data_IF_364807178276
#
_entry.id   IF_364807178276
#
_cell.length_a   1.000
_cell.length_b   1.000
_cell.length_c   1.000
_cell.angle_alpha   90.00
_cell.angle_beta   90.00
_cell.angle_gamma   90.00
#
_symmetry.space_group_name_H-M   'P 1'
#
loop_
_entity.id
_entity.type
_entity.pdbx_description
1 polymer ?
#
# COMPACT_ATOMS: atom_id res chain seq x y z
N UNK A 1 21.43 11.19 23.51
CA UNK A 1 21.41 9.86 22.85
C UNK A 1 21.39 10.32 21.15
N UNK A 2 22.80 10.60 20.84
CA UNK A 2 22.23 11.26 19.14
C UNK A 2 21.95 10.30 18.27
N UNK A 3 21.04 10.84 17.11
CA UNK A 3 20.75 10.02 15.90
C UNK A 3 21.62 10.14 15.39
N UNK A 4 21.74 9.27 14.28
CA UNK A 4 22.86 8.91 13.04
C UNK A 4 21.89 9.79 11.75
N UNK A 5 22.75 10.48 11.04
CA UNK A 5 22.52 10.78 9.98
C UNK A 5 22.47 10.29 8.76
N UNK A 6 21.61 9.49 7.80
CA UNK A 6 21.77 9.61 6.68
C UNK A 6 20.49 9.54 5.58
N UNK A 7 20.53 11.45 5.73
CA UNK A 7 19.32 12.17 4.83
C UNK A 7 19.85 11.70 3.18
N UNK A 8 21.10 11.30 2.80
CA UNK A 8 21.49 11.42 2.07
C UNK A 8 20.84 9.81 0.64
N UNK A 9 20.05 9.09 1.11
CA UNK A 9 19.15 7.77 0.22
C UNK A 9 18.13 7.99 0.12
N UNK A 10 17.05 9.23 0.75
CA UNK A 10 15.41 9.41 0.01
C UNK A 10 15.26 10.29 -0.53
N UNK A 11 16.62 11.89 -0.84
CA UNK A 11 16.16 12.30 -1.64
C UNK A 11 16.77 11.65 -3.28
N UNK A 12 17.59 10.80 -3.11
CA UNK A 12 18.01 9.97 -4.68
C UNK A 12 16.69 9.48 -5.16
N UNK A 13 15.96 8.72 -4.25
CA UNK A 13 14.98 8.10 -4.88
C UNK A 13 13.58 8.89 -5.12
N UNK A 14 13.49 9.93 -4.53
CA UNK A 14 12.22 11.10 -4.82
C UNK A 14 12.80 11.37 -6.48
N UNK A 15 14.04 11.78 -6.36
CA UNK A 15 14.59 12.18 -7.22
C UNK A 15 14.32 11.25 -8.89
N UNK A 16 14.46 10.20 -8.71
CA UNK A 16 14.45 8.93 -9.87
C UNK A 16 12.85 8.79 -9.95
N UNK A 17 12.13 9.34 -9.52
CA UNK A 17 10.58 8.95 -9.63
C UNK A 17 10.04 9.79 -10.54
N UNK A 18 10.72 11.20 -10.28
CA UNK A 18 10.07 12.53 -10.99
C UNK A 18 10.64 12.44 -12.62
N UNK A 19 11.75 11.75 -12.71
CA UNK A 19 12.16 11.53 -14.11
C UNK A 19 11.41 10.44 -15.08
N UNK A 20 10.51 10.25 -14.68
CA UNK A 20 10.01 9.15 -15.55
C UNK A 20 8.83 9.23 -16.39
N UNK A 21 8.08 10.60 -15.95
CA UNK A 21 7.03 11.48 -16.51
C UNK A 21 7.11 12.11 -17.49
N UNK A 22 7.13 11.29 -18.63
CA UNK A 22 7.00 11.64 -19.97
C UNK A 22 5.00 11.73 -20.67
N UNK A 23 4.39 12.31 -21.05
CA UNK A 23 3.25 12.54 -21.60
C UNK A 23 3.39 11.81 -23.32
N UNK A 24 2.42 10.61 -23.21
CA UNK A 24 1.71 10.20 -24.22
C UNK A 24 1.00 10.83 -25.46
N UNK A 25 1.36 11.43 -26.24
CA UNK A 25 0.12 12.14 -27.01
C UNK A 25 -1.07 11.42 -27.81
N UNK A 26 -2.15 11.44 -27.69
CA UNK A 26 -3.13 10.77 -27.91
C UNK A 26 -3.19 10.37 -29.57
N UNK A 27 -2.98 9.39 -30.34
CA UNK A 27 -3.19 9.05 -31.65
C UNK A 27 -4.36 8.27 -31.62
N UNK A 28 -5.31 8.33 -32.30
CA UNK A 28 -6.75 7.29 -32.61
C UNK A 28 -6.23 6.12 -33.33
N UNK A 29 -6.63 4.74 -32.36
CA UNK A 29 -6.84 3.09 -33.24
C UNK A 29 -8.09 2.79 -33.49
N UNK A 30 -7.72 2.48 -34.70
CA UNK A 30 -8.97 1.36 -35.72
C UNK A 30 -9.40 0.29 -35.04
N UNK A 31 -10.61 -0.23 -34.80
CA UNK A 31 -11.14 -1.18 -34.31
C UNK A 31 -11.19 -2.63 -34.94
N UNK A 32 -10.80 -3.77 -34.16
CA UNK A 32 -10.92 -5.17 -34.79
C UNK A 32 -9.57 -6.08 -34.61
N UNK A 33 -9.61 -7.05 -33.21
CA UNK A 33 -9.61 -8.53 -33.54
C UNK A 33 -8.65 -8.86 -32.24
N UNK A 34 -9.09 -8.27 -31.04
CA UNK A 34 -7.85 -8.95 -29.70
C UNK A 34 -8.27 -9.47 -28.51
N UNK A 35 -9.45 -10.51 -28.57
CA UNK A 35 -9.68 -11.40 -27.51
C UNK A 35 -8.90 -12.68 -27.20
N UNK A 36 -8.18 -12.90 -27.95
CA UNK A 36 -7.17 -14.36 -27.63
C UNK A 36 -5.81 -13.37 -27.06
N UNK A 37 -5.20 -12.33 -27.72
CA UNK A 37 -3.97 -11.90 -27.11
C UNK A 37 -3.98 -11.51 -26.04
N UNK A 38 -5.20 -10.59 -25.55
CA UNK A 38 -5.17 -10.11 -24.52
C UNK A 38 -5.27 -10.82 -23.18
N UNK A 39 -6.28 -12.46 -23.39
CA UNK A 39 -6.37 -13.45 -22.64
C UNK A 39 -4.84 -13.60 -22.42
N UNK A 40 -4.32 -13.99 -23.41
CA UNK A 40 -2.71 -14.45 -23.60
C UNK A 40 -1.39 -13.18 -22.73
N UNK A 41 -1.57 -12.40 -22.78
CA UNK A 41 -1.24 -11.43 -21.97
C UNK A 41 -1.40 -11.00 -20.44
N UNK A 42 -2.87 -10.94 -20.37
CA UNK A 42 -3.03 -11.11 -19.16
C UNK A 42 -2.81 -12.30 -18.06
N UNK A 43 -2.54 -13.60 -18.51
CA UNK A 43 -2.00 -14.55 -18.33
C UNK A 43 -0.65 -14.96 -18.31
N UNK A 44 0.02 -14.30 -19.03
CA UNK A 44 2.06 -13.83 -18.57
C UNK A 44 1.77 -12.85 -17.60
N UNK A 45 0.98 -11.90 -17.35
CA UNK A 45 1.13 -10.90 -16.83
C UNK A 45 1.09 -11.62 -15.03
N UNK A 46 -0.43 -11.92 -15.30
CA UNK A 46 -0.26 -13.28 -13.88
C UNK A 46 1.08 -13.84 -13.24
N UNK A 47 1.12 -15.11 -14.11
CA UNK A 47 2.48 -15.72 -14.38
C UNK A 47 3.92 -14.62 -13.62
N UNK A 48 3.96 -13.66 -14.31
CA UNK A 48 4.57 -12.96 -13.67
C UNK A 48 4.91 -12.05 -12.31
N UNK A 49 3.39 -11.85 -11.81
CA UNK A 49 3.07 -11.42 -10.46
C UNK A 49 3.70 -12.76 -9.43
N UNK A 50 2.96 -13.78 -9.88
CA UNK A 50 2.95 -14.93 -8.74
C UNK A 50 4.64 -15.27 -8.91
N UNK A 51 5.46 -15.07 -9.90
CA UNK A 51 6.92 -15.38 -9.88
C UNK A 51 7.61 -14.60 -8.81
N UNK A 52 7.07 -12.80 -8.77
CA UNK A 52 7.43 -12.43 -7.81
C UNK A 52 6.88 -12.18 -6.66
N UNK A 53 5.46 -12.70 -6.34
CA UNK A 53 5.37 -13.12 -5.39
C UNK A 53 6.49 -14.65 -4.15
N UNK A 54 6.45 -15.19 -5.49
CA UNK A 54 7.56 -16.23 -4.97
C UNK A 54 8.80 -15.84 -4.31
N UNK A 55 9.43 -14.49 -5.21
CA UNK A 55 10.24 -14.40 -4.90
C UNK A 55 10.85 -13.62 -3.84
N UNK A 56 9.40 -12.38 -4.13
CA UNK A 56 8.97 -11.82 -2.46
C UNK A 56 8.95 -12.75 -1.35
N UNK A 57 8.53 -13.71 -1.36
CA UNK A 57 8.27 -14.69 0.11
C UNK A 57 9.56 -15.38 0.75
N UNK A 58 10.38 -15.94 -0.65
CA UNK A 58 12.32 -16.17 -0.69
C UNK A 58 13.01 -15.06 0.00
N UNK A 59 13.10 -13.92 -0.64
CA UNK A 59 13.93 -13.10 0.12
C UNK A 59 13.92 -12.21 1.43
N UNK A 60 12.68 -12.30 2.07
CA UNK A 60 12.03 -11.40 3.28
C UNK A 60 12.73 -12.29 4.28
N UNK A 61 12.97 -13.30 4.30
CA UNK A 61 13.81 -13.97 5.85
C UNK A 61 15.29 -13.38 5.78
N UNK A 62 15.92 -13.07 4.29
CA UNK A 62 17.36 -13.07 4.81
C UNK A 62 17.35 -11.37 4.56
N UNK A 63 16.45 -10.70 4.22
CA UNK A 63 16.35 -9.01 4.68
C UNK A 63 16.01 -8.79 5.77
N UNK A 64 15.32 -9.68 6.65
CA UNK A 64 14.43 -9.34 7.87
C UNK A 64 15.69 -9.87 9.11
N UNK A 65 16.48 -10.33 8.78
CA UNK A 65 17.45 -10.93 9.19
C UNK A 65 18.56 -9.79 9.81
N UNK A 66 18.29 -8.89 8.46
CA UNK A 66 19.27 -7.66 9.11
C UNK A 66 18.68 -6.47 9.62
N UNK A 67 17.14 -6.87 9.88
CA UNK A 67 16.67 -6.00 10.56
C UNK A 67 15.91 -6.22 11.69
N UNK A 68 16.70 -6.92 13.08
CA UNK A 68 16.16 -7.44 14.10
C UNK A 68 15.39 -7.04 14.94
N UNK A 69 15.21 -5.59 14.95
CA UNK A 69 14.14 -4.73 15.52
C UNK A 69 12.39 -4.81 15.26
N UNK A 70 12.45 -5.26 13.66
CA UNK A 70 11.63 -5.45 13.04
C UNK A 70 10.33 -6.50 13.30
N UNK A 71 9.37 -6.48 14.10
CA UNK A 71 8.60 -7.11 14.18
C UNK A 71 7.52 -7.65 13.06
N UNK A 72 8.15 -8.63 11.92
CA UNK A 72 7.16 -8.03 10.52
C UNK A 72 5.90 -9.26 10.58
N UNK A 73 6.34 -10.14 11.75
CA UNK A 73 5.00 -11.10 11.37
C UNK A 73 4.05 -10.61 12.49
N UNK A 74 4.64 -9.79 13.37
CA UNK A 74 3.62 -9.69 14.39
C UNK A 74 2.21 -8.73 14.04
N UNK A 75 0.92 -8.94 14.17
CA UNK A 75 -0.08 -7.98 14.09
C UNK A 75 -1.25 -8.07 15.07
N UNK A 76 -1.81 -7.49 15.34
CA UNK A 76 -3.03 -7.90 16.29
C UNK A 76 -4.22 -7.61 16.04
N UNK A 77 -5.17 -8.25 16.14
CA UNK A 77 -6.88 -8.21 15.78
C UNK A 77 -7.44 -6.99 16.83
N UNK A 78 -7.87 -6.34 16.46
CA UNK A 78 -8.98 -5.15 17.27
C UNK A 78 -10.01 -5.28 16.81
N UNK A 79 -10.61 -4.83 17.20
CA UNK A 79 -12.62 -4.74 17.62
C UNK A 79 -13.08 -3.89 17.49
N UNK A 80 -13.76 -3.31 16.87
CA UNK A 80 -14.62 -1.36 17.26
C UNK A 80 -15.52 -1.53 18.27
N UNK A 81 -16.09 -3.04 19.00
CA UNK A 81 -16.89 -2.57 20.05
C UNK A 81 -15.99 -2.87 21.49
N UNK A 82 -14.76 -3.37 21.45
CA UNK A 82 -13.33 -3.39 22.68
C UNK A 82 -13.02 -2.34 22.60
N UNK A 83 -12.47 -1.60 21.06
CA UNK A 83 -11.66 -0.89 21.62
C UNK A 83 -12.03 0.02 22.61
N UNK A 84 -11.47 1.42 22.91
CA UNK A 84 -11.48 2.42 23.66
C UNK A 84 -11.69 4.02 22.94
N UNK A 85 -12.74 4.30 22.83
CA UNK A 85 -13.04 5.63 22.33
C UNK A 85 -11.69 6.72 22.18
N UNK A 86 -11.31 7.29 21.22
CA UNK A 86 -9.87 8.13 21.27
C UNK A 86 -10.41 9.16 22.18
N UNK A 87 -9.73 10.25 23.36
CA UNK A 87 -9.64 11.64 23.78
C UNK A 87 -9.16 12.17 23.24
N UNK A 88 -10.47 13.13 23.28
CA UNK A 88 -10.30 14.52 22.58
C UNK A 88 -9.12 15.44 22.84
N UNK A 89 -8.89 15.40 24.49
CA UNK A 89 -7.71 15.89 25.16
C UNK A 89 -6.34 15.26 24.61
N UNK A 90 -6.11 13.83 24.38
CA UNK A 90 -5.02 13.73 23.32
C UNK A 90 -4.58 13.56 21.99
N UNK A 91 -5.46 14.58 21.69
CA UNK A 91 -5.59 15.23 19.94
C UNK A 91 -3.63 15.59 19.96
N UNK A 92 -3.34 15.28 18.65
CA UNK A 92 -1.84 15.52 19.07
C UNK A 92 -1.63 16.64 17.95
N UNK A 93 -2.43 17.71 17.62
CA UNK A 93 -2.27 18.74 16.96
C UNK A 93 -0.80 18.90 16.15
N UNK A 94 -0.81 18.19 14.98
CA UNK A 94 0.48 17.68 13.92
C UNK A 94 0.77 19.10 13.42
N UNK A 95 -0.26 19.77 13.11
CA UNK A 95 -0.11 20.99 12.48
C UNK A 95 -0.27 22.46 13.30
N UNK A 96 0.27 23.86 13.02
CA UNK A 96 0.12 25.37 13.83
C UNK A 96 -1.07 25.56 13.57
N UNK A 97 -1.89 25.38 12.97
CA UNK A 97 -3.69 25.55 12.63
C UNK A 97 -4.25 24.54 13.13
N UNK A 98 -4.11 22.97 13.83
CA UNK A 98 -4.36 22.46 14.20
C UNK A 98 -5.56 21.42 13.22
N UNK A 99 -5.39 21.97 11.79
CA UNK A 99 -6.85 21.31 10.99
C UNK A 99 -5.50 20.14 10.42
N UNK A 100 -6.08 19.20 10.00
CA UNK A 100 -5.58 17.90 8.81
C UNK A 100 -5.36 18.49 7.75
N UNK A 101 -3.84 18.24 6.84
CA UNK A 101 -3.78 18.71 5.29
C UNK A 101 -4.33 17.41 4.36
N UNK A 102 -5.31 17.59 3.82
CA UNK A 102 -5.71 16.47 3.01
C UNK A 102 -5.44 16.86 1.63
N UNK A 103 -4.79 15.46 1.02
CA UNK A 103 -4.11 15.67 -0.19
C UNK A 103 -4.92 13.80 -1.24
N UNK A 104 -5.06 14.77 -2.37
CA UNK A 104 -5.29 13.37 -3.10
C UNK A 104 -4.40 13.34 -4.45
N UNK A 105 -3.67 12.05 -4.38
CA UNK A 105 -2.65 12.09 -5.49
C UNK A 105 -3.18 10.87 -6.38
N UNK A 106 -2.94 10.85 -7.49
CA UNK A 106 -3.04 9.27 -8.20
C UNK A 106 -1.41 8.63 -8.79
N UNK A 107 -1.27 7.93 -7.10
CA UNK A 107 -0.18 7.08 -6.83
C UNK A 107 -0.47 6.02 -6.16
N UNK A 108 0.49 4.91 -5.75
CA UNK A 108 -0.09 3.84 -5.16
C UNK A 108 0.47 4.16 -3.75
N UNK A 109 -0.19 2.72 -2.33
CA UNK A 109 -0.54 3.42 -1.17
C UNK A 109 1.33 3.65 -0.53
N UNK A 110 2.00 3.01 -0.81
CA UNK A 110 3.45 2.92 -0.45
C UNK A 110 4.21 3.96 -1.10
N UNK A 111 3.87 4.27 -2.64
CA UNK A 111 4.77 5.81 -2.39
C UNK A 111 4.30 6.50 -2.12
N UNK A 112 3.00 7.01 -1.90
CA UNK A 112 2.40 8.02 -1.39
C UNK A 112 3.05 8.41 -0.19
N UNK A 113 2.73 6.84 0.92
CA UNK A 113 3.06 6.89 2.38
C UNK A 113 4.59 7.13 2.49
N UNK A 114 5.58 6.50 1.45
CA UNK A 114 7.22 7.46 1.66
C UNK A 114 7.36 8.82 1.10
N UNK A 115 6.64 9.25 -0.23
CA UNK A 115 6.60 10.85 -0.12
C UNK A 115 5.97 11.31 1.68
N UNK A 116 5.22 11.21 2.18
CA UNK A 116 4.34 11.81 3.17
C UNK A 116 5.78 11.12 4.34
N UNK A 117 6.11 10.21 4.55
CA UNK A 117 7.26 10.37 5.58
C UNK A 117 8.05 11.42 5.50
N UNK A 118 8.93 11.47 4.09
CA UNK A 118 10.01 12.00 3.57
C UNK A 118 9.72 13.41 3.89
N UNK A 119 8.42 14.03 3.41
CA UNK A 119 7.65 15.18 3.77
C UNK A 119 8.05 15.58 5.39
N UNK A 120 8.31 14.44 6.11
CA UNK A 120 7.90 14.94 7.60
C UNK A 120 8.87 14.45 8.22
N UNK A 121 9.94 14.12 7.92
CA UNK A 121 11.42 13.39 8.67
C UNK A 121 12.00 14.47 9.22
N UNK A 122 11.73 16.48 8.92
CA UNK A 122 12.38 17.45 9.41
C UNK A 122 11.72 17.54 11.02
N UNK A 123 10.43 16.81 11.46
CA UNK A 123 9.42 17.02 12.40
C UNK A 123 10.18 16.27 13.39
N UNK A 124 10.05 16.80 15.06
CA UNK A 124 10.65 15.76 16.19
C UNK A 124 9.39 14.94 16.31
N UNK A 125 7.94 15.10 16.12
CA UNK A 125 7.32 14.80 16.62
C UNK A 125 6.44 13.68 15.24
N UNK A 126 7.06 13.54 14.05
CA UNK A 126 6.58 12.72 13.17
C UNK A 126 6.89 11.21 13.49
N UNK A 127 5.77 10.54 13.66
CA UNK A 127 5.24 9.38 13.93
C UNK A 127 5.56 8.55 12.55
N UNK A 128 5.45 7.56 12.29
CA UNK A 128 5.59 6.25 11.12
C UNK A 128 3.79 6.24 10.62
N UNK A 129 4.27 6.55 9.72
CA UNK A 129 3.17 6.83 8.34
C UNK A 129 2.32 5.10 8.53
N UNK A 130 1.04 5.36 8.37
CA UNK A 130 0.07 4.06 8.59
C UNK A 130 -0.86 3.63 7.56
N UNK A 131 -0.52 3.11 6.49
CA UNK A 131 -0.84 2.44 5.12
C UNK A 131 -2.49 1.66 5.66
N UNK A 132 -3.32 2.43 4.87
CA UNK A 132 -4.84 1.26 4.63
C UNK A 132 -4.52 0.16 4.28
N UNK A 133 -4.45 -1.40 4.45
CA UNK A 133 -4.88 -2.21 3.29
C UNK A 133 -6.29 -2.59 3.09
N UNK A 134 -6.46 -2.49 2.05
CA UNK A 134 -7.75 -2.83 1.46
C UNK A 134 -8.08 -4.66 1.81
N UNK A 135 -8.58 -5.23 2.69
CA UNK A 135 -8.15 -6.59 3.05
C UNK A 135 -9.13 -7.49 2.22
N UNK A 136 -8.86 -8.67 1.99
CA UNK A 136 -9.85 -9.28 1.85
C UNK A 136 -9.95 -9.82 3.06
N UNK A 137 -11.85 -10.13 2.62
CA UNK A 137 -12.43 -10.67 3.99
C UNK A 137 -12.14 -12.39 4.26
N UNK A 138 -11.70 -13.32 3.19
CA UNK A 138 -11.64 -14.43 3.00
C UNK A 138 -10.26 -14.57 2.92
N UNK A 139 -9.59 -14.33 2.50
CA UNK A 139 -7.66 -14.61 2.45
C UNK A 139 -6.81 -14.04 2.86
N UNK A 140 -5.91 -14.13 3.37
CA UNK A 140 -4.68 -13.43 3.61
C UNK A 140 -3.78 -12.72 2.44
N UNK A 141 -3.77 -11.91 2.19
CA UNK A 141 -3.28 -10.83 1.13
C UNK A 141 -4.11 -11.17 -0.45
N UNK A 142 -5.10 -11.40 -0.28
CA UNK A 142 -5.88 -11.98 -1.29
C UNK A 142 -5.35 -13.01 -2.35
N UNK A 143 -5.68 -12.62 -3.42
CA UNK A 143 -4.36 -14.00 -4.36
C UNK A 143 -3.37 -12.96 -5.14
N UNK A 144 -2.61 -12.55 -4.33
CA UNK A 144 -0.99 -12.37 -4.39
C UNK A 144 -0.49 -13.69 -4.53
N UNK A 145 -0.37 -14.52 -4.16
CA UNK A 145 0.78 -15.93 -4.83
C UNK A 145 -0.21 -16.08 -5.88
N UNK A 146 -1.13 -15.79 -6.44
CA UNK A 146 -1.99 -16.11 -7.54
C UNK A 146 -1.82 -15.18 -8.92
N UNK A 147 -1.05 -14.20 -8.80
CA UNK A 147 -0.95 -12.73 -9.64
C UNK A 147 -2.19 -12.09 -9.69
N UNK A 148 -2.75 -12.06 -8.92
CA UNK A 148 -4.06 -10.93 -8.52
C UNK A 148 -3.91 -9.77 -8.64
N UNK A 149 -4.60 -8.45 -9.14
CA UNK A 149 -4.10 -7.34 -8.98
C UNK A 149 -5.13 -6.45 -8.26
N UNK A 150 -5.18 -6.44 -7.10
CA UNK A 150 -5.66 -5.13 -6.30
C UNK A 150 -4.75 -4.53 -5.10
N UNK A 151 -5.30 -3.72 -4.55
CA UNK A 151 -4.24 -2.52 -3.55
C UNK A 151 -3.58 -3.36 -2.59
N UNK A 152 -4.52 -4.78 -2.08
CA UNK A 152 -3.36 -5.17 -1.17
C UNK A 152 -2.81 -6.42 -1.30
N UNK A 153 -3.04 -7.26 -3.21
CA UNK A 153 -1.83 -7.90 -3.29
C UNK A 153 -0.64 -6.52 -4.15
N UNK A 154 -0.96 -5.67 -3.85
CA UNK A 154 0.44 -4.86 -4.50
C UNK A 154 1.26 -4.62 -3.30
N UNK A 155 0.42 -4.43 -2.19
CA UNK A 155 1.10 -4.48 -0.54
C UNK A 155 1.90 -5.25 -1.03
N UNK A 156 1.38 -6.70 -0.74
CA UNK A 156 1.67 -7.91 -0.22
C UNK A 156 2.98 -8.37 -1.24
N UNK A 157 3.28 -8.18 -2.73
CA UNK A 157 4.05 -7.68 -3.61
C UNK A 157 5.44 -7.31 -3.00
N UNK A 158 5.14 -6.11 -2.32
CA UNK A 158 6.27 -5.11 -2.11
C UNK A 158 6.87 -4.94 -1.00
N UNK A 159 6.33 -5.86 0.28
CA UNK A 159 6.28 -5.72 1.49
C UNK A 159 6.65 -7.12 2.06
N UNK A 160 6.72 -7.34 3.83
CA UNK A 160 6.84 -8.20 4.92
C UNK A 160 5.37 -8.26 4.74
N UNK A 161 4.10 -7.16 4.54
CA UNK A 161 2.62 -7.44 4.93
C UNK A 161 2.17 -9.13 5.18
N UNK A 162 2.37 -9.59 4.17
CA UNK A 162 2.02 -11.16 3.84
C UNK A 162 2.31 -11.97 5.16
N UNK A 163 2.99 -11.33 5.64
CA UNK A 163 4.07 -12.36 7.05
C UNK A 163 3.42 -12.16 8.14
N UNK A 164 2.70 -10.74 8.27
CA UNK A 164 1.43 -10.37 9.65
C UNK A 164 0.38 -10.61 9.29
N UNK A 165 -0.72 -11.42 8.26
CA UNK A 165 -1.89 -11.82 7.73
C UNK A 165 -2.05 -13.16 7.73
N UNK A 166 -1.77 -13.55 9.10
CA UNK A 166 -2.06 -14.87 9.94
C UNK A 166 -3.52 -15.73 9.51
N UNK A 167 -3.53 -16.72 8.88
CA UNK A 167 -4.91 -17.70 8.61
C UNK A 167 -5.87 -17.38 9.53
N UNK A 168 -5.51 -17.12 10.86
CA UNK A 168 -6.63 -17.62 12.31
C UNK A 168 -6.92 -16.26 12.29
N UNK A 169 -7.07 -15.02 11.36
CA UNK A 169 -7.54 -14.37 11.53
C UNK A 169 -8.85 -13.90 10.49
N UNK A 170 -8.85 -15.27 9.55
CA UNK A 170 -9.68 -15.14 8.49
C UNK A 170 -10.71 -16.66 8.84
N UNK A 171 -11.75 -15.89 8.56
CA UNK A 171 -12.77 -15.00 7.61
C UNK A 171 -12.59 -13.53 8.82
N UNK A 172 -12.57 -12.41 7.92
CA UNK A 172 -12.33 -11.43 8.85
C UNK A 172 -14.01 -11.17 9.55
N UNK A 173 -14.27 -10.96 10.93
CA UNK A 173 -15.20 -10.99 11.50
C UNK A 173 -15.82 -9.02 11.14
N UNK A 174 -16.89 -8.90 11.98
CA UNK A 174 -17.39 -7.98 11.39
C UNK A 174 -17.40 -6.98 12.53
N UNK A 175 -16.79 -5.47 11.75
CA UNK A 175 -15.82 -4.30 12.23
C UNK A 175 -14.84 -4.76 13.09
N UNK A 176 -14.01 -5.91 12.32
CA UNK A 176 -12.51 -6.17 12.79
C UNK A 176 -11.61 -5.29 11.89
N UNK A 177 -10.43 -5.00 12.45
CA UNK A 177 -8.90 -4.73 11.68
C UNK A 177 -7.63 -5.33 12.05
N UNK A 178 -7.13 -5.30 11.41
CA UNK A 178 -5.94 -5.60 11.97
C UNK A 178 -4.73 -4.47 11.90
N UNK A 179 -4.29 -4.24 13.26
CA UNK A 179 -2.83 -3.80 13.03
C UNK A 179 -1.25 -4.42 13.24
N UNK A 180 -0.77 -3.98 11.92
CA UNK A 180 0.80 -4.23 11.67
C UNK A 180 1.51 -3.38 11.97
N UNK A 181 2.73 -2.74 13.19
CA UNK A 181 3.46 -2.36 13.79
C UNK A 181 4.58 -2.01 12.43
N UNK A 182 5.34 -2.88 11.95
CA UNK A 182 6.48 -3.20 11.19
C UNK A 182 6.29 -3.50 9.62
N UNK A 183 5.72 -2.84 8.83
CA UNK A 183 5.38 -3.32 7.32
C UNK A 183 6.88 -2.99 6.37
N UNK A 184 8.10 -3.41 6.47
CA UNK A 184 9.06 -3.34 5.62
C UNK A 184 9.07 -3.03 4.00
N UNK A 185 8.79 -1.93 3.49
CA UNK A 185 9.08 -1.71 2.06
C UNK A 185 9.98 -2.42 1.11
N UNK A 186 10.49 -3.66 0.15
CA UNK A 186 11.41 -4.23 -0.16
C UNK A 186 11.79 -4.31 -1.77
N UNK A 187 10.35 -3.49 -2.18
CA UNK A 187 10.39 -3.49 -3.57
C UNK A 187 9.56 -1.80 -4.53
N UNK A 188 10.67 -1.52 -5.22
CA UNK A 188 9.77 -0.50 -6.32
C UNK A 188 8.20 -1.04 -6.17
N UNK A 189 7.60 0.28 -7.05
CA UNK A 189 6.22 0.18 -7.43
C UNK A 189 6.43 -0.34 -8.87
N UNK A 190 5.15 -1.09 -9.67
CA UNK A 190 5.16 -2.08 -10.67
C UNK A 190 5.88 -1.13 -11.88
N UNK A 191 5.25 0.50 -12.23
CA UNK A 191 5.56 1.31 -13.13
C UNK A 191 7.07 1.76 -13.48
N UNK A 192 7.34 1.84 -11.98
CA UNK A 192 9.27 1.62 -11.90
C UNK A 192 10.01 0.19 -11.73
N UNK A 193 9.06 -0.99 -12.65
CA UNK A 193 9.94 -2.11 -12.77
C UNK A 193 9.56 -3.25 -11.52
N UNK A 194 8.92 -3.01 -10.55
CA UNK A 194 8.75 -3.79 -9.51
C UNK A 194 9.99 -4.77 -8.94
N UNK A 195 11.15 -4.32 -9.21
CA UNK A 195 12.68 -4.08 -8.30
C UNK A 195 12.92 -4.14 -7.11
N UNK A 196 13.40 -5.81 -6.72
CA UNK A 196 14.45 -5.20 -4.95
C UNK A 196 14.82 -4.04 -4.45
N UNK A 197 14.57 -3.01 -3.76
CA UNK A 197 15.49 -2.30 -3.42
C UNK A 197 16.59 -2.46 -2.99
N UNK A 198 16.82 -4.11 -2.71
CA UNK A 198 18.23 -4.58 -1.99
C UNK A 198 19.10 -5.16 -3.14
N UNK A 199 19.81 -5.40 -3.77
CA UNK A 199 21.08 -4.35 -2.63
C UNK A 199 21.74 -2.88 -3.06
N UNK A 200 20.29 -2.28 -3.58
CA UNK A 200 20.85 -0.71 -3.66
C UNK A 200 21.06 0.38 -2.41
N UNK A 201 19.73 -0.20 -2.00
CA UNK A 201 19.19 0.41 -0.77
C UNK A 201 19.54 -0.78 0.72
N UNK A 202 20.41 -0.32 1.41
CA UNK A 202 21.02 -1.02 2.48
C UNK A 202 19.45 -1.39 3.14
N UNK A 203 19.63 -2.47 3.90
CA UNK A 203 18.50 -2.71 4.60
C UNK A 203 17.80 -1.95 5.63
N UNK A 204 19.20 -1.58 6.67
CA UNK A 204 18.67 -0.43 7.68
C UNK A 204 17.70 0.65 6.86
N UNK A 205 18.11 1.69 5.77
CA UNK A 205 17.66 2.28 5.05
C UNK A 205 16.20 2.14 4.42
N UNK A 206 15.73 0.79 4.04
CA UNK A 206 14.62 0.21 3.41
C UNK A 206 13.31 1.21 4.40
N UNK A 207 12.20 1.61 3.49
CA UNK A 207 11.18 2.22 4.05
C UNK A 207 10.41 1.29 5.00
N UNK A 208 9.57 1.56 6.23
CA UNK A 208 8.98 1.47 6.94
C UNK A 208 7.79 1.88 7.19
N UNK A 209 6.44 1.19 7.19
CA UNK A 209 5.39 1.96 7.26
C UNK A 209 4.75 0.83 8.91
N UNK A 210 3.33 1.24 9.03
CA UNK A 210 2.54 0.83 10.04
C UNK A 210 1.23 0.34 8.75
N UNK A 211 0.59 -0.68 9.29
CA UNK A 211 -0.47 -1.37 7.92
C UNK A 211 -1.57 -1.99 9.24
N UNK A 212 -2.98 -1.05 8.23
CA UNK A 212 -3.99 -1.22 8.97
C UNK A 212 -5.00 -2.10 8.08
N UNK A 213 -5.36 -3.12 8.32
CA UNK A 213 -6.02 -4.27 7.35
C UNK A 213 -7.37 -4.33 7.77
N UNK A 214 -8.26 -3.80 6.66
CA UNK A 214 -9.58 -3.91 7.34
C UNK A 214 -10.40 -4.28 6.00
N UNK A 215 -11.43 -5.23 5.94
CA UNK A 215 -12.37 -5.76 4.93
C UNK A 215 -13.42 -5.09 4.77
N UNK A 216 -13.77 -4.64 3.86
CA UNK A 216 -15.01 -3.93 3.41
C UNK A 216 -15.92 -4.67 3.12
N UNK A 217 -17.24 -4.36 3.24
CA UNK A 217 -18.10 -5.32 2.92
C UNK A 217 -18.35 -5.53 1.54
N UNK A 218 -18.75 -7.53 1.60
CA UNK A 218 -18.46 -7.70 0.19
C UNK A 218 -20.07 -7.91 -0.31
N UNK A 219 -19.88 -7.17 -1.32
CA UNK A 219 -21.28 -6.73 -2.17
C UNK A 219 -22.45 -6.59 -1.04
N UNK A 220 -22.37 -5.19 -0.81
CA UNK A 220 -23.29 -4.50 -0.30
C UNK A 220 -24.58 -4.51 -1.00
N UNK A 221 -25.47 -4.00 -0.52
CA UNK A 221 -26.76 -3.64 -1.05
C UNK A 221 -26.70 -2.05 -1.93
N UNK A 222 -26.69 -2.28 -3.11
CA UNK A 222 -26.20 -0.74 -3.88
C UNK A 222 -27.54 -0.19 -4.11
N UNK A 223 -28.03 1.33 -3.94
CA UNK A 223 -28.86 2.01 -4.29
C UNK A 223 -28.48 2.90 -5.40
N UNK A 224 -28.94 2.37 -6.69
CA UNK A 224 -28.54 3.07 -7.86
C UNK A 224 -29.13 5.12 -7.56
N UNK A 225 -28.29 6.22 -7.29
CA UNK A 225 -28.82 7.40 -7.16
C UNK A 225 -28.62 8.03 -8.88
N UNK A 226 -29.13 9.09 -8.77
CA UNK A 226 -29.57 10.16 -9.78
C UNK A 226 -29.11 11.44 -9.20
N UNK A 227 -27.77 11.83 -9.74
CA UNK A 227 -27.13 12.92 -8.97
C UNK A 227 -27.01 14.29 -10.31
N UNK A 228 -27.49 15.27 -10.29
CA UNK A 228 -27.29 16.38 -11.03
C UNK A 228 -25.20 16.49 -11.08
N UNK A 229 -24.33 16.32 -12.46
CA UNK A 229 -23.02 16.71 -12.40
C UNK A 229 -23.38 18.54 -12.38
N UNK A 230 -22.30 18.88 -12.30
CA UNK A 230 -21.81 20.46 -12.17
C UNK A 230 -22.00 21.54 -13.90
N UNK A 231 -22.11 20.71 -14.79
CA UNK A 231 -22.90 20.50 -16.16
C UNK A 231 -23.96 20.58 -16.68
N UNK A 232 -24.80 19.91 -15.61
CA UNK A 232 -26.63 20.13 -15.59
C UNK A 232 -26.90 18.37 -15.84
N UNK A 233 -26.27 17.18 -16.47
CA UNK A 233 -26.20 16.52 -16.73
C UNK A 233 -26.54 15.33 -15.79
N UNK A 234 -28.19 14.91 -15.38
CA UNK A 234 -28.09 14.00 -14.70
C UNK A 234 -27.07 12.14 -14.87
N UNK A 235 -26.80 12.02 -14.18
CA UNK A 235 -25.84 10.34 -14.30
C UNK A 235 -25.82 9.74 -13.40
N UNK A 236 -26.62 8.28 -13.48
CA UNK A 236 -26.94 7.25 -13.01
C UNK A 236 -25.46 7.04 -12.25
N UNK A 237 -25.35 7.13 -10.85
CA UNK A 237 -24.10 6.21 -10.64
C UNK A 237 -24.88 5.42 -9.43
N UNK A 238 -24.07 4.24 -9.10
CA UNK A 238 -24.18 2.95 -8.52
C UNK A 238 -23.28 3.60 -6.96
#
# INVERSE_FOLDING_TARGET
>A
MSRPANQKSLDGWVSSTAAARGNPARTASPKTSGSSDGQRDYARQREALAAIATETRTVLPDILKQLPDMQAAKSEALFLDTLPPLKATECPKRTPTGRTTIRIVNDDSFNAAIELAASKASSPTAGRVAVLNMASHASPGGGWLKGARAQEEALCYRSSLALSLHRRYYPFKQRMGLYTPDVVVIRSDMPSGHALLVPDVAPADLPVVSVLSVAALRQPETRRTRGNTAAGAVVERL
#
